data_IF_366151331701
#
_entry.id   IF_366151331701
#
_cell.length_a   1.000
_cell.length_b   1.000
_cell.length_c   1.000
_cell.angle_alpha   90.00
_cell.angle_beta   90.00
_cell.angle_gamma   90.00
#
_symmetry.space_group_name_H-M   'P 1'
#
loop_
_entity.id
_entity.type
_entity.pdbx_description
1 polymer ?
#
# COMPACT_ATOMS: atom_id res chain seq x y z
N UNK A 1 -110.23 -23.16 26.39
CA UNK A 1 -110.46 -24.87 26.15
C UNK A 1 -110.86 -25.14 27.99
N UNK A 2 -110.23 -24.79 28.93
CA UNK A 2 -110.38 -24.70 30.38
C UNK A 2 -112.61 -24.74 30.46
N UNK A 3 -113.18 -23.08 30.42
CA UNK A 3 -114.30 -22.73 30.17
C UNK A 3 -115.41 -24.11 29.56
N UNK A 4 -114.90 -24.81 28.52
CA UNK A 4 -115.18 -25.68 27.22
C UNK A 4 -115.65 -27.06 28.83
N UNK A 5 -114.92 -27.34 29.58
CA UNK A 5 -114.37 -28.56 30.21
C UNK A 5 -115.25 -28.29 31.59
N UNK A 6 -115.41 -27.06 32.01
CA UNK A 6 -116.37 -26.42 32.86
C UNK A 6 -117.67 -26.61 33.04
N UNK A 7 -118.42 -26.33 31.84
CA UNK A 7 -119.71 -26.40 31.43
C UNK A 7 -120.55 -27.94 31.24
N UNK A 8 -118.95 -28.96 30.95
CA UNK A 8 -119.37 -30.34 30.53
C UNK A 8 -119.19 -31.23 32.55
N UNK A 9 -118.13 -30.44 32.94
CA UNK A 9 -118.16 -30.97 34.53
C UNK A 9 -119.33 -30.69 35.21
N UNK A 10 -120.05 -29.50 35.27
CA UNK A 10 -121.32 -29.02 35.84
C UNK A 10 -122.37 -30.26 35.42
N UNK A 11 -122.58 -30.88 34.12
CA UNK A 11 -123.49 -31.32 33.75
C UNK A 11 -123.26 -33.04 34.31
N UNK A 12 -122.21 -33.43 34.22
CA UNK A 12 -121.93 -34.92 34.59
C UNK A 12 -121.03 -35.19 36.58
N UNK A 13 -121.24 -33.94 37.01
CA UNK A 13 -120.28 -34.16 38.01
C UNK A 13 -121.53 -34.48 39.46
N UNK A 14 -121.50 -35.45 40.58
CA UNK A 14 -122.05 -35.00 41.55
C UNK A 14 -121.79 -34.09 42.49
N UNK A 15 -121.13 -32.50 42.37
CA UNK A 15 -120.82 -31.92 43.06
C UNK A 15 -121.68 -30.41 42.89
N UNK A 16 -121.51 -29.70 43.77
CA UNK A 16 -122.01 -28.51 43.56
C UNK A 16 -121.64 -28.03 42.67
N UNK A 17 -122.17 -26.78 41.81
CA UNK A 17 -121.62 -26.39 40.68
C UNK A 17 -120.24 -24.85 41.41
N UNK A 18 -120.41 -25.12 42.49
CA UNK A 18 -119.20 -24.09 42.94
C UNK A 18 -117.91 -24.71 43.83
N UNK A 19 -118.33 -26.00 43.62
CA UNK A 19 -116.96 -27.13 44.05
C UNK A 19 -116.28 -27.58 42.39
N UNK A 20 -117.14 -27.32 41.08
CA UNK A 20 -116.63 -27.80 40.14
C UNK A 20 -115.72 -26.68 39.93
N UNK A 21 -116.33 -25.29 39.73
CA UNK A 21 -115.98 -24.29 39.59
C UNK A 21 -114.71 -24.02 40.33
N UNK A 22 -114.28 -24.34 41.39
CA UNK A 22 -113.30 -24.27 42.74
C UNK A 22 -112.09 -25.52 42.15
N UNK A 23 -112.66 -26.23 41.52
CA UNK A 23 -111.53 -27.68 41.18
C UNK A 23 -110.83 -27.07 40.14
N UNK A 24 -111.43 -26.33 39.22
CA UNK A 24 -110.94 -26.28 37.85
C UNK A 24 -110.00 -24.68 38.03
N UNK A 25 -110.53 -23.66 39.23
CA UNK A 25 -109.85 -22.96 39.26
C UNK A 25 -108.84 -23.38 40.28
N UNK A 26 -108.52 -23.94 40.52
CA UNK A 26 -107.37 -24.46 41.39
C UNK A 26 -106.44 -25.01 40.24
N UNK A 27 -106.71 -26.24 39.38
CA UNK A 27 -106.17 -26.88 38.12
C UNK A 27 -105.91 -25.27 37.50
N UNK A 28 -106.45 -24.55 37.09
CA UNK A 28 -105.96 -23.20 36.50
C UNK A 28 -104.99 -22.49 36.74
N UNK A 29 -104.97 -22.68 38.32
CA UNK A 29 -103.94 -21.60 38.95
C UNK A 29 -102.82 -22.49 39.24
N UNK A 30 -102.78 -24.39 39.08
CA UNK A 30 -101.76 -25.24 38.87
C UNK A 30 -100.77 -25.26 37.84
N UNK A 31 -101.83 -25.00 36.52
CA UNK A 31 -100.83 -24.87 35.77
C UNK A 31 -100.68 -23.68 34.98
N UNK A 32 -101.10 -22.13 35.51
CA UNK A 32 -100.35 -20.87 35.59
C UNK A 32 -99.32 -21.09 36.02
N UNK A 33 -99.15 -21.60 37.28
CA UNK A 33 -97.78 -21.46 38.55
C UNK A 33 -97.21 -22.27 37.79
N UNK A 34 -97.28 -23.68 37.46
CA UNK A 34 -95.92 -23.91 36.43
C UNK A 34 -95.37 -23.38 34.93
N UNK A 35 -96.73 -23.09 34.38
CA UNK A 35 -96.35 -22.11 32.70
C UNK A 35 -95.46 -21.02 33.12
N UNK A 36 -95.70 -20.55 34.79
CA UNK A 36 -94.78 -18.78 35.23
C UNK A 36 -93.08 -19.67 35.80
N UNK A 37 -93.86 -21.18 36.29
CA UNK A 37 -92.12 -21.42 36.44
C UNK A 37 -91.09 -22.02 35.72
N UNK A 38 -92.18 -22.50 34.26
CA UNK A 38 -91.32 -22.80 33.29
C UNK A 38 -90.65 -21.61 32.78
N UNK A 39 -91.58 -20.54 32.21
CA UNK A 39 -90.66 -19.49 31.46
C UNK A 39 -89.74 -18.59 32.29
N UNK A 40 -90.38 -19.04 33.92
CA UNK A 40 -88.79 -17.81 34.60
C UNK A 40 -87.77 -19.12 34.68
N UNK A 41 -87.94 -20.68 34.65
CA UNK A 41 -86.44 -21.27 34.42
C UNK A 41 -85.88 -21.10 33.35
N UNK A 42 -87.18 -21.21 31.92
CA UNK A 42 -86.42 -20.75 30.55
C UNK A 42 -85.39 -19.27 30.65
N UNK A 43 -85.89 -18.23 30.57
CA UNK A 43 -85.06 -17.33 31.42
C UNK A 43 -84.40 -17.27 32.23
N UNK A 44 -84.07 -17.81 32.73
CA UNK A 44 -83.18 -18.02 33.57
C UNK A 44 -81.80 -19.25 32.73
N UNK A 45 -81.90 -20.30 32.32
CA UNK A 45 -81.20 -21.14 31.45
C UNK A 45 -80.60 -19.79 30.45
N UNK A 46 -81.70 -18.91 29.56
CA UNK A 46 -81.23 -18.02 28.74
C UNK A 46 -80.39 -17.15 28.96
N UNK A 47 -80.22 -16.35 30.18
CA UNK A 47 -79.28 -15.67 30.92
C UNK A 47 -78.04 -15.89 31.28
N UNK A 48 -77.73 -17.74 32.09
CA UNK A 48 -77.02 -18.01 32.07
C UNK A 48 -75.92 -18.81 31.42
N UNK A 49 -76.68 -19.08 29.73
CA UNK A 49 -75.94 -19.17 28.96
C UNK A 49 -75.34 -17.89 27.86
N UNK A 50 -76.22 -17.01 28.06
CA UNK A 50 -75.56 -15.52 27.42
C UNK A 50 -74.65 -14.72 28.32
N UNK A 51 -74.72 -15.33 29.63
CA UNK A 51 -73.30 -14.68 30.56
C UNK A 51 -72.47 -15.78 30.01
N UNK A 52 -72.43 -17.12 30.09
CA UNK A 52 -71.11 -18.26 29.65
C UNK A 52 -70.76 -17.77 28.44
N UNK A 53 -71.20 -17.55 27.38
CA UNK A 53 -71.06 -17.25 25.84
C UNK A 53 -70.10 -15.77 26.18
N UNK A 54 -70.79 -14.59 26.85
CA UNK A 54 -69.94 -13.40 26.96
C UNK A 54 -68.52 -13.52 27.71
N UNK A 55 -68.68 -14.76 28.55
CA UNK A 55 -67.22 -14.83 29.76
C UNK A 55 -66.22 -15.57 28.24
N UNK A 56 -66.63 -16.61 27.56
CA UNK A 56 -65.87 -16.76 26.95
C UNK A 56 -65.24 -16.08 25.67
N UNK A 57 -66.54 -15.21 25.39
CA UNK A 57 -66.44 -14.27 24.36
C UNK A 57 -64.48 -13.38 24.64
N UNK A 58 -65.22 -12.90 25.84
CA UNK A 58 -63.97 -11.79 27.22
C UNK A 58 -62.63 -13.11 26.84
N UNK A 59 -62.83 -14.02 27.08
CA UNK A 59 -61.72 -15.52 27.05
C UNK A 59 -60.80 -15.05 25.90
N UNK A 60 -61.32 -15.14 24.42
CA UNK A 60 -60.89 -15.37 23.26
C UNK A 60 -60.73 -14.11 22.95
N UNK A 61 -61.33 -12.71 23.48
CA UNK A 61 -60.58 -11.91 22.75
C UNK A 61 -59.11 -11.74 24.00
N UNK A 62 -58.93 -11.96 24.77
CA UNK A 62 -57.99 -11.91 25.73
C UNK A 62 -56.59 -12.31 25.11
N UNK A 63 -56.77 -13.96 24.86
CA UNK A 63 -55.98 -14.78 24.48
C UNK A 63 -55.67 -14.46 22.44
N UNK A 64 -56.40 -13.83 22.23
CA UNK A 64 -56.38 -13.52 20.49
C UNK A 64 -55.41 -12.17 20.78
N UNK A 65 -55.69 -10.93 21.71
CA UNK A 65 -54.55 -10.17 21.97
C UNK A 65 -53.11 -10.23 22.01
N UNK A 66 -53.22 -11.47 23.39
CA UNK A 66 -51.92 -12.31 23.93
C UNK A 66 -50.88 -12.47 22.12
N UNK A 67 -51.87 -13.60 21.45
CA UNK A 67 -51.33 -13.87 20.21
C UNK A 67 -50.77 -13.22 19.12
N UNK A 68 -51.45 -11.53 19.50
CA UNK A 68 -51.28 -10.68 17.89
C UNK A 68 -49.79 -9.81 18.65
N UNK A 69 -49.79 -9.81 20.50
CA UNK A 69 -48.71 -9.35 20.88
C UNK A 69 -47.26 -10.22 20.35
N UNK A 70 -47.51 -11.84 20.71
CA UNK A 70 -46.49 -12.67 20.06
C UNK A 70 -46.24 -12.44 18.88
N UNK A 71 -47.00 -12.38 18.00
CA UNK A 71 -46.84 -12.37 16.67
C UNK A 71 -45.85 -11.06 16.24
N UNK A 72 -46.12 -9.90 16.82
CA UNK A 72 -45.85 -8.70 16.64
C UNK A 72 -44.04 -8.74 16.96
N UNK A 73 -44.18 -9.42 18.40
CA UNK A 73 -42.70 -9.41 18.70
C UNK A 73 -41.65 -10.85 17.58
N UNK A 74 -42.53 -11.72 17.12
CA UNK A 74 -41.87 -12.72 16.51
C UNK A 74 -41.37 -12.00 14.87
N UNK A 75 -41.93 -10.82 14.29
CA UNK A 75 -41.95 -10.37 13.38
C UNK A 75 -40.66 -9.34 13.43
N UNK A 76 -41.03 -8.26 14.64
CA UNK A 76 -39.93 -7.87 14.90
C UNK A 76 -38.21 -8.29 14.96
N UNK A 77 -38.45 -9.77 15.44
CA UNK A 77 -37.22 -10.76 15.50
C UNK A 77 -36.96 -10.77 13.93
N UNK A 78 -37.58 -11.26 13.61
CA UNK A 78 -37.16 -11.98 11.75
C UNK A 78 -36.25 -10.65 11.11
N UNK A 79 -37.07 -9.76 11.42
CA UNK A 79 -36.74 -8.61 10.56
C UNK A 79 -35.18 -8.06 10.95
N UNK A 80 -34.71 -8.37 12.17
CA UNK A 80 -33.32 -7.80 12.88
C UNK A 80 -32.70 -9.24 12.42
N UNK A 81 -32.82 -10.46 12.84
CA UNK A 81 -32.00 -11.06 12.44
C UNK A 81 -31.84 -11.21 10.70
N UNK A 82 -32.84 -11.48 9.89
CA UNK A 82 -32.28 -11.25 8.73
C UNK A 82 -31.30 -10.17 8.14
N UNK A 83 -31.20 -9.10 9.12
CA UNK A 83 -30.55 -7.86 9.01
C UNK A 83 -28.91 -8.35 9.49
N UNK A 84 -28.93 -9.43 10.79
CA UNK A 84 -27.78 -9.46 11.37
C UNK A 84 -26.87 -11.08 10.64
N UNK A 85 -28.09 -11.99 9.66
CA UNK A 85 -27.77 -12.63 8.52
C UNK A 85 -27.00 -11.72 7.49
N UNK A 86 -27.75 -11.25 6.78
CA UNK A 86 -26.86 -10.12 6.26
C UNK A 86 -25.73 -9.12 6.44
N UNK A 87 -25.42 -8.61 7.61
CA UNK A 87 -24.09 -8.24 8.28
C UNK A 87 -23.38 -9.31 7.99
N UNK A 88 -23.22 -10.52 8.60
CA UNK A 88 -22.64 -11.47 8.61
C UNK A 88 -21.98 -12.10 7.47
N UNK A 89 -22.85 -11.34 6.46
CA UNK A 89 -22.21 -12.70 5.54
C UNK A 89 -21.06 -12.04 4.82
N UNK A 90 -20.38 -13.39 3.37
CA UNK A 90 -19.05 -12.84 3.23
C UNK A 90 -18.82 -11.70 2.62
N UNK A 91 -19.77 -10.99 1.60
CA UNK A 91 -19.97 -10.17 0.69
C UNK A 91 -19.95 -8.73 1.82
N UNK A 92 -20.55 -9.24 2.64
CA UNK A 92 -20.52 -7.54 3.46
C UNK A 92 -18.87 -7.40 4.50
N UNK A 93 -18.75 -8.87 5.40
CA UNK A 93 -17.81 -8.99 5.87
C UNK A 93 -16.30 -8.31 5.56
N UNK A 94 -15.88 -9.68 4.74
CA UNK A 94 -14.84 -9.60 3.41
C UNK A 94 -15.23 -9.49 1.66
N UNK A 95 -15.18 -8.48 1.71
CA UNK A 95 -15.81 -8.32 0.12
C UNK A 95 -14.82 -9.26 -0.61
N UNK A 96 -15.23 -9.84 -1.65
CA UNK A 96 -14.52 -10.69 -2.74
C UNK A 96 -13.63 -9.58 -3.94
N UNK A 97 -14.20 -8.55 -4.03
CA UNK A 97 -13.34 -7.82 -4.57
C UNK A 97 -12.80 -6.78 -4.45
N UNK A 98 -12.51 -6.35 -2.75
CA UNK A 98 -11.42 -6.01 -1.85
C UNK A 98 -10.44 -6.97 -1.75
N UNK A 99 -10.36 -8.58 -1.86
CA UNK A 99 -9.89 -9.06 -2.13
C UNK A 99 -8.36 -9.25 -3.23
N UNK A 100 -9.40 -9.47 -4.26
CA UNK A 100 -8.78 -9.98 -5.79
C UNK A 100 -8.27 -8.46 -5.96
N UNK A 101 -8.57 -7.09 -5.76
CA UNK A 101 -7.47 -5.94 -5.31
C UNK A 101 -6.38 -6.05 -4.80
N UNK A 102 -6.47 -6.94 -3.44
CA UNK A 102 -5.35 -7.16 -2.56
C UNK A 102 -4.34 -8.18 -3.52
N UNK A 103 -4.29 -9.24 -3.95
CA UNK A 103 -3.83 -9.98 -4.70
C UNK A 103 -3.79 -9.74 -5.73
N UNK A 104 -4.22 -8.44 -6.31
CA UNK A 104 -3.67 -7.87 -8.14
C UNK A 104 -2.65 -6.97 -7.23
N UNK A 105 -2.70 -6.10 -5.98
CA UNK A 105 -1.54 -5.37 -5.75
C UNK A 105 -0.32 -6.51 -5.63
N UNK A 106 -0.30 -7.55 -4.51
CA UNK A 106 0.36 -8.20 -4.23
C UNK A 106 1.54 -8.64 -5.32
N UNK A 107 0.87 -9.15 -6.30
CA UNK A 107 1.28 -9.49 -8.09
C UNK A 107 2.48 -8.47 -8.36
N UNK A 108 1.63 -7.04 -8.47
CA UNK A 108 2.11 -5.99 -8.91
C UNK A 108 3.19 -5.59 -8.21
N UNK A 109 3.40 -5.93 -6.74
CA UNK A 109 4.76 -5.39 -5.60
C UNK A 109 5.65 -6.18 -6.45
N UNK A 110 5.15 -7.86 -6.61
CA UNK A 110 6.54 -8.87 -6.62
C UNK A 110 7.20 -8.03 -8.14
N UNK A 111 6.77 -8.03 -9.27
CA UNK A 111 6.86 -7.40 -9.99
C UNK A 111 7.58 -5.88 -9.94
N UNK A 112 7.45 -5.08 -9.47
CA UNK A 112 7.84 -4.08 -9.20
C UNK A 112 9.70 -4.48 -8.37
N UNK A 113 9.43 -5.13 -7.30
CA UNK A 113 10.41 -5.53 -6.15
C UNK A 113 11.50 -6.34 -6.88
N UNK A 114 11.34 -7.40 -8.03
CA UNK A 114 11.90 -7.68 -8.65
C UNK A 114 12.72 -7.10 -9.36
N UNK A 115 12.04 -6.15 -10.28
CA UNK A 115 12.78 -4.91 -11.28
C UNK A 115 13.35 -4.05 -10.38
N UNK A 116 13.51 -3.67 -8.74
CA UNK A 116 13.99 -2.77 -7.97
C UNK A 116 15.75 -3.68 -7.82
N UNK A 117 15.38 -5.12 -7.12
CA UNK A 117 16.17 -6.01 -7.22
C UNK A 117 17.52 -5.70 -8.12
N UNK A 118 16.79 -6.11 -9.23
CA UNK A 118 17.92 -6.03 -10.54
C UNK A 118 18.77 -4.60 -10.94
N UNK A 119 17.77 -3.58 -10.55
CA UNK A 119 18.57 -2.12 -10.48
C UNK A 119 19.74 -2.07 -9.41
N UNK A 120 19.17 -2.57 -8.03
CA UNK A 120 20.14 -2.41 -6.43
C UNK A 120 21.59 -3.45 -6.85
N UNK A 121 21.13 -4.94 -8.13
CA UNK A 121 22.34 -5.77 -7.64
C UNK A 121 23.36 -5.10 -8.86
N UNK A 122 22.75 -4.41 -9.94
CA UNK A 122 23.80 -3.99 -11.01
C UNK A 122 24.96 -2.54 -10.20
N UNK A 123 24.46 -2.58 -8.96
CA UNK A 123 25.06 -1.59 -8.08
C UNK A 123 26.70 -2.28 -8.04
N UNK A 124 26.64 -3.21 -7.74
CA UNK A 124 28.24 -4.37 -7.99
C UNK A 124 29.03 -3.77 -9.26
N UNK A 125 28.07 -3.33 -10.31
CA UNK A 125 28.70 -3.59 -11.63
C UNK A 125 29.37 -2.26 -11.83
N UNK A 126 28.51 -1.18 -11.15
CA UNK A 126 29.16 0.57 -10.89
C UNK A 126 30.46 1.13 -10.14
N UNK A 127 31.38 0.28 -10.76
CA UNK A 127 32.85 0.44 -10.46
C UNK A 127 33.87 1.15 -11.60
N UNK A 128 35.05 2.24 -10.83
CA UNK A 128 36.18 2.74 -11.79
C UNK A 128 36.62 1.89 -12.01
N UNK A 129 36.97 1.80 -13.26
CA UNK A 129 37.87 3.10 -14.26
C UNK A 129 36.44 3.07 -15.32
N UNK A 130 35.32 1.71 -15.16
CA UNK A 130 34.25 1.58 -16.32
C UNK A 130 33.07 2.93 -16.61
N UNK A 131 32.81 3.15 -14.89
CA UNK A 131 31.48 4.02 -14.66
C UNK A 131 31.80 5.06 -14.37
N UNK A 132 31.32 5.86 -14.59
CA UNK A 132 31.39 7.47 -13.96
C UNK A 132 30.79 7.88 -13.35
N UNK A 133 30.41 9.46 -12.93
CA UNK A 133 29.43 9.82 -11.78
C UNK A 133 28.25 10.05 -11.89
N UNK A 134 28.12 10.52 -13.48
CA UNK A 134 27.11 10.21 -14.27
C UNK A 134 25.97 9.26 -14.21
N UNK A 135 26.64 8.10 -14.66
CA UNK A 135 26.21 6.84 -14.68
C UNK A 135 25.81 6.27 -13.02
N UNK A 136 26.09 6.79 -11.87
CA UNK A 136 25.62 6.28 -10.79
C UNK A 136 24.89 7.41 -10.60
N UNK A 137 24.56 8.37 -10.64
CA UNK A 137 23.49 9.34 -10.69
C UNK A 137 21.76 9.29 -11.62
N UNK A 138 22.47 8.68 -12.84
CA UNK A 138 20.87 7.67 -13.42
C UNK A 138 21.24 6.82 -12.82
N UNK A 139 21.98 5.36 -12.71
CA UNK A 139 21.21 4.14 -11.64
C UNK A 139 20.54 4.88 -10.38
N UNK A 140 20.98 6.09 -9.74
CA UNK A 140 19.92 6.24 -8.63
C UNK A 140 18.94 6.70 -9.15
N UNK A 141 18.86 7.76 -9.80
CA UNK A 141 17.42 8.36 -10.45
C UNK A 141 15.88 7.11 -10.98
N UNK A 142 17.23 6.39 -11.60
CA UNK A 142 16.18 4.61 -11.83
C UNK A 142 15.57 4.16 -10.68
N UNK A 143 16.48 4.08 -9.76
CA UNK A 143 16.06 3.20 -8.38
C UNK A 143 14.96 4.19 -7.36
N UNK A 144 15.17 5.57 -7.71
CA UNK A 144 14.40 6.10 -7.25
C UNK A 144 12.75 6.77 -7.85
N UNK A 145 12.24 6.57 -9.55
CA UNK A 145 11.75 6.63 -10.19
C UNK A 145 11.02 5.20 -9.43
N UNK A 146 11.44 4.24 -9.87
CA UNK A 146 11.17 2.98 -8.99
C UNK A 146 10.14 2.77 -7.83
N UNK A 147 10.73 3.33 -6.99
CA UNK A 147 10.12 3.64 -5.68
C UNK A 147 8.87 4.14 -5.41
N UNK A 148 9.51 5.90 -6.28
CA UNK A 148 8.06 6.50 -6.69
C UNK A 148 6.85 5.49 -7.12
N UNK A 149 7.34 4.86 -8.33
CA UNK A 149 6.27 4.25 -9.07
C UNK A 149 5.60 3.04 -7.95
N UNK A 150 6.30 2.56 -6.85
CA UNK A 150 5.85 1.22 -5.97
C UNK A 150 4.82 2.28 -5.00
N UNK A 151 5.26 3.40 -4.73
CA UNK A 151 4.45 3.75 -3.46
C UNK A 151 2.94 4.59 -4.57
N UNK A 152 2.95 5.07 -5.78
CA UNK A 152 1.66 5.16 -6.45
C UNK A 152 1.14 4.46 -6.53
N UNK A 153 1.27 2.91 -6.80
CA UNK A 153 0.73 1.58 -7.29
C UNK A 153 -0.21 1.46 -5.58
N UNK A 154 0.60 1.46 -4.61
CA UNK A 154 0.40 1.02 -3.29
C UNK A 154 -0.99 2.47 -3.39
N UNK A 155 -0.92 3.94 -3.54
CA UNK A 155 -2.02 4.53 -3.88
C UNK A 155 -3.21 4.29 -3.98
N UNK A 156 -2.97 3.89 -5.29
CA UNK A 156 -3.75 3.66 -6.73
C UNK A 156 -4.76 2.68 -5.85
N UNK A 157 -4.02 1.53 -5.19
CA UNK A 157 -5.09 0.32 -5.16
C UNK A 157 -5.46 0.48 -3.62
N UNK A 158 -4.78 0.83 -3.06
CA UNK A 158 -5.43 1.82 -1.48
C UNK A 158 -6.81 2.67 -2.07
N UNK A 159 -6.80 3.18 -2.64
CA UNK A 159 -7.97 3.82 -2.73
C UNK A 159 -9.25 3.36 -4.19
N UNK A 160 -8.59 2.34 -4.42
CA UNK A 160 -9.63 0.89 -5.00
C UNK A 160 -9.94 0.71 -3.77
N UNK A 161 -9.69 -0.08 -3.25
CA UNK A 161 -10.17 -0.66 -1.69
C UNK A 161 -11.11 -0.11 -1.20
N UNK A 162 -10.57 1.23 -1.07
CA UNK A 162 -11.96 2.27 -0.33
C UNK A 162 -13.14 2.58 -0.76
N UNK A 163 -13.18 3.14 -2.24
CA UNK A 163 -14.11 2.74 -2.53
C UNK A 163 -15.20 1.35 -3.04
N UNK A 164 -14.58 0.35 -3.00
CA UNK A 164 -15.35 -0.81 -2.82
C UNK A 164 -15.62 -1.03 -1.23
N UNK A 165 -15.26 -0.51 -0.33
CA UNK A 165 -15.71 -0.41 1.15
C UNK A 165 -17.05 0.44 1.59
N UNK A 166 -17.10 1.92 0.69
CA UNK A 166 -17.54 2.99 0.75
C UNK A 166 -18.99 1.80 0.02
N UNK A 167 -19.24 1.25 -1.41
CA UNK A 167 -20.29 0.47 -1.90
C UNK A 167 -20.90 -0.35 -0.89
N UNK A 168 -20.04 -1.46 -0.16
CA UNK A 168 -20.18 -2.07 1.00
C UNK A 168 -20.99 -1.27 1.96
N UNK A 169 -20.95 -0.24 2.33
CA UNK A 169 -21.72 0.66 3.26
C UNK A 169 -22.76 1.12 3.03
N UNK A 170 -22.87 1.74 1.53
CA UNK A 170 -24.23 2.01 0.82
C UNK A 170 -25.20 1.31 1.04
N UNK A 171 -24.44 -0.26 0.64
CA UNK A 171 -25.72 -1.37 0.71
C UNK A 171 -26.39 -1.86 1.82
N UNK A 172 -25.05 -1.63 2.85
CA UNK A 172 -25.80 -1.75 3.90
C UNK A 172 -26.65 -0.72 4.51
N UNK A 173 -26.42 0.47 4.52
CA UNK A 173 -27.18 1.70 4.73
C UNK A 173 -28.64 1.72 3.99
N UNK A 174 -28.52 0.82 2.67
CA UNK A 174 -30.27 0.64 1.61
C UNK A 174 -30.62 -0.42 2.80
N UNK A 175 -30.37 -1.24 3.66
CA UNK A 175 -30.68 -2.64 3.78
C UNK A 175 -31.08 -2.09 5.10
N UNK A 176 -30.76 -1.02 6.01
CA UNK A 176 -31.38 -0.30 6.79
C UNK A 176 -32.66 -0.18 6.93
N UNK A 177 -32.44 1.03 5.75
CA UNK A 177 -33.88 1.70 5.46
C UNK A 177 -35.04 0.68 4.88
N UNK A 178 -34.41 -0.54 4.07
CA UNK A 178 -35.62 -1.30 3.63
C UNK A 178 -36.19 -1.97 4.93
N UNK A 179 -34.78 -2.71 5.83
CA UNK A 179 -35.93 -3.08 7.40
C UNK A 179 -36.56 -2.06 8.11
N UNK A 180 -36.26 -0.61 8.16
CA UNK A 180 -37.33 0.32 8.78
C UNK A 180 -38.19 0.06 8.26
N UNK A 181 -38.25 0.03 6.71
CA UNK A 181 -39.53 0.54 5.93
C UNK A 181 -40.77 -0.67 6.34
N UNK A 182 -39.76 -1.68 6.29
CA UNK A 182 -40.46 -3.03 6.03
C UNK A 182 -41.04 -2.92 7.83
N UNK A 183 -40.50 -2.48 8.54
CA UNK A 183 -41.74 -2.31 10.74
C UNK A 183 -42.54 -1.27 10.62
N UNK A 184 -42.07 -0.05 9.46
CA UNK A 184 -43.38 0.84 9.44
C UNK A 184 -44.74 0.22 8.31
N UNK A 185 -44.59 -0.49 7.34
CA UNK A 185 -45.37 -0.71 7.09
C UNK A 185 -46.55 -2.22 7.61
N UNK A 186 -45.23 -2.77 8.08
CA UNK A 186 -46.61 -4.01 8.74
C UNK A 186 -47.26 -3.56 10.15
N UNK A 187 -46.87 -2.17 10.58
CA UNK A 187 -47.49 -1.71 11.60
C UNK A 187 -47.76 -2.21 12.60
N UNK A 188 -46.45 -3.34 13.20
CA UNK A 188 -46.29 -4.26 14.04
C UNK A 188 -45.78 -3.75 15.24
N UNK A 189 -44.79 -2.48 15.19
CA UNK A 189 -43.81 -1.47 16.17
C UNK A 189 -44.79 -0.07 16.02
N UNK A 190 -44.48 0.51 17.37
CA UNK A 190 -44.65 1.70 17.76
C UNK A 190 -43.52 2.58 16.70
N UNK A 191 -43.55 3.78 16.50
CA UNK A 191 -42.73 4.62 16.37
C UNK A 191 -41.50 4.94 16.95
N UNK A 192 -41.75 4.72 18.13
CA UNK A 192 -40.53 4.78 19.12
C UNK A 192 -39.92 3.47 18.88
N UNK A 193 -40.13 2.16 18.95
CA UNK A 193 -39.77 0.63 18.81
C UNK A 193 -39.19 0.97 17.44
N UNK A 194 -39.34 0.96 16.31
CA UNK A 194 -38.48 1.31 15.59
C UNK A 194 -37.35 2.29 14.97
N UNK A 195 -37.33 3.27 16.08
CA UNK A 195 -36.14 3.91 16.12
C UNK A 195 -35.05 3.48 16.82
N UNK A 196 -35.46 2.40 18.09
CA UNK A 196 -34.57 1.56 18.82
C UNK A 196 -33.85 0.51 17.96
N UNK A 197 -34.71 0.45 17.48
CA UNK A 197 -34.01 -1.13 16.13
C UNK A 197 -33.17 -0.54 15.41
N UNK A 198 -33.58 0.59 14.33
CA UNK A 198 -32.90 1.61 13.56
C UNK A 198 -31.32 1.59 13.98
N UNK A 199 -31.96 2.69 15.52
CA UNK A 199 -30.42 2.99 16.22
C UNK A 199 -29.69 2.08 16.06
N UNK A 200 -30.11 0.64 16.35
CA UNK A 200 -29.11 -0.77 16.79
C UNK A 200 -28.43 -0.83 15.53
N UNK A 201 -29.03 -0.92 14.62
CA UNK A 201 -28.58 -1.47 13.52
C UNK A 201 -27.55 -0.62 12.94
N UNK A 202 -27.79 0.38 12.80
CA UNK A 202 -27.08 1.92 12.14
C UNK A 202 -25.42 1.62 13.18
N UNK A 203 -25.43 1.29 14.37
CA UNK A 203 -25.01 1.16 15.30
C UNK A 203 -23.38 -0.31 15.12
N UNK A 204 -24.04 -1.19 14.55
CA UNK A 204 -23.83 -2.52 13.47
C UNK A 204 -23.14 -1.71 12.19
N UNK A 205 -23.61 -1.52 11.26
CA UNK A 205 -22.80 -0.46 10.25
C UNK A 205 -21.86 -0.09 10.42
N UNK A 206 -22.43 1.11 11.60
CA UNK A 206 -20.65 2.26 11.92
C UNK A 206 -19.32 1.50 12.62
N UNK A 207 -19.65 -0.06 13.31
CA UNK A 207 -19.04 -0.51 13.38
C UNK A 207 -18.35 -1.58 12.45
N UNK A 208 -18.88 -1.85 11.36
CA UNK A 208 -17.81 -2.32 10.22
C UNK A 208 -17.15 -1.15 9.17
N UNK A 209 -17.71 -0.14 9.55
CA UNK A 209 -17.12 0.71 8.98
C UNK A 209 -15.60 1.44 9.30
N UNK A 210 -15.96 1.32 10.75
CA UNK A 210 -14.79 1.74 11.64
C UNK A 210 -13.74 0.91 11.44
N UNK A 211 -13.87 -0.28 11.60
CA UNK A 211 -13.09 -1.78 11.26
C UNK A 211 -12.72 -1.70 9.91
N UNK A 212 -13.17 -1.06 8.52
CA UNK A 212 -12.46 -0.85 6.88
C UNK A 212 -11.65 -0.06 7.25
N UNK A 213 -12.17 1.27 8.41
CA UNK A 213 -11.15 2.38 7.96
C UNK A 213 -10.01 2.20 8.57
N UNK A 214 -9.79 1.14 9.81
CA UNK A 214 -8.92 0.89 10.85
C UNK A 214 -7.76 0.26 10.21
N UNK A 215 -8.20 -1.19 9.05
CA UNK A 215 -7.74 -1.54 7.97
C UNK A 215 -6.68 -0.90 6.98
N UNK A 216 -7.88 0.04 6.50
CA UNK A 216 -7.27 0.81 4.86
C UNK A 216 -6.00 1.63 6.03
N UNK A 217 -5.77 2.64 7.74
CA UNK A 217 -4.98 3.13 7.96
C UNK A 217 -3.96 2.39 8.61
N UNK A 218 -4.36 1.28 8.67
CA UNK A 218 -2.76 0.36 9.03
C UNK A 218 -1.91 0.47 7.92
N UNK A 219 -2.58 0.34 6.84
CA UNK A 219 -1.83 -0.23 5.90
C UNK A 219 -1.19 0.88 5.29
N UNK A 220 -1.53 2.19 5.16
CA UNK A 220 -1.53 3.34 4.59
C UNK A 220 -0.08 3.73 5.66
N UNK A 221 -0.03 3.15 6.81
CA UNK A 221 0.91 3.90 7.70
C UNK A 221 2.31 2.43 7.27
N UNK A 222 2.04 1.88 6.99
CA UNK A 222 2.56 0.73 7.17
C UNK A 222 3.83 0.92 5.98
N UNK A 223 3.11 1.52 4.33
CA UNK A 223 3.93 2.08 3.36
C UNK A 223 4.17 2.84 3.21
N UNK A 224 3.58 3.99 4.07
CA UNK A 224 4.78 5.39 4.27
C UNK A 224 5.71 4.94 5.31
N UNK A 225 5.37 3.84 6.11
CA UNK A 225 7.13 3.74 6.53
C UNK A 225 7.77 2.86 6.21
N UNK A 226 7.58 2.01 5.44
CA UNK A 226 8.22 1.23 4.41
C UNK A 226 8.90 2.37 3.08
N UNK A 227 8.26 3.40 2.66
CA UNK A 227 8.60 4.24 1.36
C UNK A 227 9.94 5.17 2.07
N UNK A 228 9.70 5.32 3.39
CA UNK A 228 10.89 5.98 4.06
C UNK A 228 11.91 5.16 4.76
N UNK A 229 11.33 4.40 4.56
CA UNK A 229 12.87 3.26 4.94
C UNK A 229 13.53 2.75 3.54
N UNK A 230 13.23 3.10 2.49
CA UNK A 230 13.54 2.70 1.45
C UNK A 230 14.52 3.74 1.05
N UNK A 231 13.45 5.28 1.12
CA UNK A 231 14.40 6.64 0.60
C UNK A 231 15.67 6.22 1.51
N UNK A 232 15.22 6.33 2.70
CA UNK A 232 16.87 6.56 3.60
C UNK A 232 17.85 5.47 3.54
N UNK A 233 17.58 4.13 3.51
CA UNK A 233 18.92 3.67 2.74
C UNK A 233 19.08 3.67 1.34
N UNK A 234 18.27 3.68 0.40
CA UNK A 234 18.91 4.24 -1.20
C UNK A 234 19.68 5.61 -1.24
N UNK A 235 19.55 6.43 -0.41
CA UNK A 235 20.07 7.88 -0.16
C UNK A 235 21.68 7.44 0.47
N UNK A 236 21.54 6.46 1.57
CA UNK A 236 23.32 6.19 2.08
C UNK A 236 23.70 5.30 1.25
N UNK A 237 22.71 4.50 0.20
CA UNK A 237 23.85 3.87 -0.52
C UNK A 237 24.48 4.19 -1.47
N UNK A 238 23.88 5.52 -2.18
CA UNK A 238 24.04 6.52 -2.97
C UNK A 238 25.38 7.14 -2.43
N UNK A 239 25.35 7.45 -1.38
CA UNK A 239 26.37 8.35 -0.71
C UNK A 239 27.50 7.68 -0.74
N UNK A 240 27.56 6.43 -0.36
CA UNK A 240 28.69 5.24 -0.04
C UNK A 240 29.11 5.02 -1.46
N UNK A 241 28.26 4.87 -2.85
CA UNK A 241 29.28 4.80 -3.97
C UNK A 241 29.66 5.95 -4.51
N UNK A 242 28.98 7.25 -4.23
CA UNK A 242 29.09 8.27 -4.73
C UNK A 242 30.92 8.81 -3.69
N UNK A 243 30.81 8.32 -2.85
CA UNK A 243 32.74 8.40 -2.04
C UNK A 243 33.30 7.77 -2.63
N UNK A 244 32.77 6.34 -2.90
CA UNK A 244 33.69 5.43 -3.47
C UNK A 244 34.75 5.84 -4.98
N UNK A 245 33.73 6.30 -5.71
CA UNK A 245 33.79 7.41 -6.77
C UNK A 245 34.99 8.69 -6.43
N UNK A 246 34.87 9.60 -5.16
CA UNK A 246 35.34 10.51 -5.15
C UNK A 246 37.21 9.95 -4.68
N UNK A 247 37.06 8.66 -4.06
CA UNK A 247 38.75 8.52 -3.79
C UNK A 247 39.23 8.39 -5.18
N UNK A 248 38.34 7.54 -5.70
CA UNK A 248 39.15 7.03 -7.03
C UNK A 248 39.70 8.52 -7.84
N UNK A 249 38.63 9.31 -8.25
CA UNK A 249 39.29 10.45 -9.01
C UNK A 249 40.17 11.62 -8.67
N UNK A 250 40.19 11.15 -7.06
CA UNK A 250 41.72 11.77 -6.21
C UNK A 250 42.87 10.85 -6.80
N UNK A 251 42.74 10.36 -6.46
CA UNK A 251 44.01 8.86 -7.00
C UNK A 251 44.38 9.24 -8.80
N UNK A 252 42.89 8.96 -9.57
CA UNK A 252 42.96 9.49 -10.75
C UNK A 252 43.75 10.98 -11.04
N UNK A 253 43.26 11.96 -10.43
CA UNK A 253 44.31 12.99 -10.10
C UNK A 253 45.93 12.96 -10.11
N UNK A 254 45.85 12.57 -9.23
CA UNK A 254 47.45 12.15 -8.72
C UNK A 254 48.07 11.71 -9.65
N UNK A 255 47.67 10.57 -10.47
CA UNK A 255 48.35 9.81 -11.51
C UNK A 255 48.27 10.88 -12.54
N UNK A 256 47.61 11.86 -13.13
CA UNK A 256 47.48 12.84 -14.36
C UNK A 256 48.80 13.87 -13.64
N UNK A 257 48.54 14.46 -12.64
CA UNK A 257 49.85 15.01 -12.07
C UNK A 257 51.25 14.35 -12.05
N UNK A 258 51.60 13.28 -11.97
CA UNK A 258 53.00 12.15 -12.03
C UNK A 258 53.08 12.23 -13.79
N UNK A 259 52.10 11.48 -14.08
CA UNK A 259 52.19 11.57 -15.87
C UNK A 259 52.69 13.29 -16.35
N UNK A 260 52.18 14.52 -16.15
CA UNK A 260 52.46 15.53 -16.67
C UNK A 260 53.78 16.20 -16.01
N UNK A 261 54.05 15.37 -15.01
CA UNK A 261 55.61 15.62 -14.57
C UNK A 261 56.38 14.75 -15.08
N UNK A 262 56.17 13.56 -15.54
CA UNK A 262 56.59 12.76 -16.51
C UNK A 262 57.05 13.85 -17.98
N UNK A 263 55.95 14.17 -18.42
CA UNK A 263 55.60 14.51 -19.84
C UNK A 263 56.86 15.56 -20.36
N UNK A 264 56.87 16.68 -19.14
CA UNK A 264 57.71 18.07 -19.22
C UNK A 264 58.97 17.43 -19.32
N UNK A 265 59.34 16.76 -18.69
CA UNK A 265 60.87 16.40 -18.03
C UNK A 265 61.33 15.66 -19.54
N UNK A 266 60.17 14.72 -19.94
CA UNK A 266 60.43 14.19 -21.35
C UNK A 266 60.76 14.77 -22.43
N UNK A 267 59.87 15.90 -22.81
CA UNK A 267 59.48 17.56 -23.86
C UNK A 267 60.58 17.91 -23.20
N UNK A 268 61.18 18.54 -22.31
CA UNK A 268 62.54 19.76 -21.82
C UNK A 268 63.44 18.27 -22.06
N UNK A 269 63.99 17.11 -22.70
CA UNK A 269 64.94 16.39 -22.74
C UNK A 269 64.93 16.64 -24.50
N UNK A 270 64.03 16.52 -25.16
CA UNK A 270 63.84 16.39 -26.74
C UNK A 270 64.02 17.90 -26.98
N UNK A 271 63.58 19.12 -26.39
CA UNK A 271 63.88 20.37 -27.09
C UNK A 271 65.62 20.46 -26.58
N UNK A 272 66.06 19.78 -25.61
CA UNK A 272 67.33 20.41 -24.99
C UNK A 272 68.37 19.83 -26.13
N UNK A 273 67.71 18.74 -26.60
CA UNK A 273 68.24 17.96 -27.73
C UNK A 273 68.33 18.00 -29.28
N UNK A 274 66.99 18.69 -29.57
CA UNK A 274 66.93 19.26 -30.31
C UNK A 274 67.50 20.63 -30.53
N UNK A 275 67.79 21.67 -29.68
CA UNK A 275 68.74 22.38 -29.70
C UNK A 275 70.21 22.63 -29.88
N UNK A 276 70.34 21.63 -28.92
CA UNK A 276 72.17 21.04 -29.16
C UNK A 276 72.07 20.82 -30.47
N UNK A 277 71.36 19.62 -31.05
CA UNK A 277 71.95 19.32 -32.78
C UNK A 277 71.81 20.57 -33.46
N UNK A 278 71.07 21.51 -33.24
CA UNK A 278 70.70 22.81 -34.14
C UNK A 278 71.68 23.87 -33.94
N UNK A 279 72.32 24.20 -33.03
CA UNK A 279 73.66 25.15 -32.59
C UNK A 279 74.91 24.37 -32.91
N UNK A 280 74.82 22.66 -33.17
CA UNK A 280 76.13 22.28 -33.26
C UNK A 280 76.14 22.16 -35.21
N UNK A 281 74.56 22.21 -35.78
CA UNK A 281 74.75 21.98 -37.08
C UNK A 281 75.09 23.43 -37.90
N UNK A 282 74.35 24.70 -36.97
CA UNK A 282 74.44 25.85 -37.98
C UNK A 282 76.25 26.53 -37.37
N UNK A 283 76.71 25.81 -36.30
CA UNK A 283 78.31 26.59 -35.75
C UNK A 283 79.38 25.74 -37.08
N UNK A 284 78.67 24.36 -37.35
CA UNK A 284 79.75 23.49 -38.70
C UNK A 284 79.19 24.33 -39.81
N UNK A 285 78.27 24.80 -40.25
CA UNK A 285 77.40 25.15 -41.48
C UNK A 285 77.96 26.87 -41.72
N UNK A 286 78.26 27.12 -40.57
CA UNK A 286 79.13 28.47 -40.52
C UNK A 286 80.72 28.20 -40.76
N UNK A 287 81.13 27.42 -40.08
CA UNK A 287 82.56 27.02 -40.45
C UNK A 287 83.09 26.77 -42.08
N UNK A 288 82.07 26.09 -42.53
CA UNK A 288 82.02 25.32 -43.87
C UNK A 288 81.68 26.18 -44.91
N UNK A 289 81.01 27.19 -44.54
CA UNK A 289 81.03 28.98 -45.92
C UNK A 289 82.27 29.49 -45.86
N UNK A 290 82.65 29.57 -44.08
CA UNK A 290 84.06 30.53 -44.24
C UNK A 290 85.18 29.51 -44.72
N UNK A 291 85.20 28.44 -45.23
CA UNK A 291 85.87 27.66 -45.54
C UNK A 291 85.70 27.28 -47.20
N UNK A 292 84.30 27.71 -47.60
CA UNK A 292 84.39 28.02 -48.99
C UNK A 292 84.87 29.03 -49.84
N UNK A 293 84.59 30.30 -48.95
CA UNK A 293 84.94 31.56 -48.79
C UNK A 293 86.20 31.94 -48.92
N UNK A 294 87.44 30.52 -48.43
CA UNK A 294 88.68 31.46 -47.95
C UNK A 294 89.48 31.82 -49.43
N UNK A 295 90.25 32.34 -49.11
CA UNK A 295 90.88 33.38 -50.18
C UNK A 295 92.76 33.03 -50.84
N UNK A 296 93.17 32.38 -49.19
CA UNK A 296 94.38 31.92 -49.42
C UNK A 296 94.35 30.59 -48.05
N UNK A 297 95.55 29.50 -48.72
CA UNK A 297 96.03 28.54 -47.84
C UNK A 297 96.08 28.64 -46.89
N UNK A 298 96.41 29.67 -46.02
CA UNK A 298 96.53 29.83 -44.41
C UNK A 298 95.54 30.08 -43.84
N UNK A 299 94.36 30.76 -44.84
CA UNK A 299 92.84 31.05 -44.10
C UNK A 299 91.84 29.82 -44.10
N UNK A 300 92.30 28.37 -45.26
CA UNK A 300 91.41 27.33 -45.53
C UNK A 300 91.99 26.49 -44.27
N UNK A 301 93.16 26.26 -43.78
CA UNK A 301 93.92 25.60 -42.80
C UNK A 301 93.44 26.05 -41.62
N UNK A 302 93.37 27.33 -41.38
CA UNK A 302 92.77 28.18 -39.88
C UNK A 302 91.41 27.43 -39.40
N UNK A 303 90.65 27.93 -40.90
CA UNK A 303 88.89 27.65 -40.91
C UNK A 303 88.87 25.71 -41.09
N UNK A 304 89.87 25.12 -41.01
CA UNK A 304 89.95 23.40 -41.10
C UNK A 304 89.88 22.99 -39.91
N UNK A 305 91.24 23.52 -39.38
CA UNK A 305 91.28 23.52 -37.74
C UNK A 305 90.13 23.71 -36.61
N UNK A 306 89.52 24.76 -36.91
CA UNK A 306 87.91 25.38 -36.35
C UNK A 306 87.05 24.50 -36.59
N UNK A 307 87.07 23.59 -37.56
CA UNK A 307 85.99 22.50 -37.97
C UNK A 307 86.05 21.36 -37.00
N UNK A 308 87.87 21.01 -37.08
CA UNK A 308 88.18 19.95 -36.44
C UNK A 308 87.77 20.02 -35.19
N UNK A 309 88.03 20.82 -34.17
CA UNK A 309 87.76 21.55 -33.15
C UNK A 309 86.24 21.81 -33.13
N UNK A 310 85.49 22.08 -33.46
CA UNK A 310 83.97 22.01 -33.85
C UNK A 310 83.12 20.46 -33.37
N UNK A 311 84.13 19.12 -34.61
CA UNK A 311 83.70 18.38 -34.56
C UNK A 311 84.10 17.47 -33.12
N UNK A 312 85.32 17.68 -32.41
CA UNK A 312 84.96 17.61 -31.25
C UNK A 312 84.35 17.72 -29.93
N UNK A 313 83.67 18.96 -30.41
CA UNK A 313 82.77 20.03 -29.36
C UNK A 313 81.31 19.03 -29.35
N UNK A 314 81.40 18.53 -30.81
CA UNK A 314 79.88 17.88 -31.45
C UNK A 314 80.06 16.94 -30.11
N UNK A 315 81.63 15.83 -30.38
CA UNK A 315 81.28 14.40 -29.74
C UNK A 315 81.03 14.57 -28.06
N UNK A 316 82.05 15.75 -27.74
CA UNK A 316 81.55 15.66 -26.48
C UNK A 316 79.79 16.08 -25.71
N UNK A 317 79.38 16.90 -26.40
CA UNK A 317 77.94 17.54 -26.86
C UNK A 317 77.11 16.28 -27.12
N UNK A 318 77.51 15.14 -28.00
CA UNK A 318 76.83 14.40 -28.16
C UNK A 318 76.51 13.29 -26.93
N UNK A 319 77.79 12.91 -26.70
CA UNK A 319 78.11 11.91 -25.29
C UNK A 319 77.22 12.52 -23.91
N UNK A 320 77.52 14.11 -23.91
CA UNK A 320 76.31 14.19 -22.93
C UNK A 320 74.48 14.32 -23.39
N UNK A 321 74.56 14.02 -24.14
CA UNK A 321 72.78 13.61 -24.91
C UNK A 321 72.64 12.48 -24.46
N UNK A 322 73.61 11.40 -24.53
CA UNK A 322 73.50 10.26 -23.93
C UNK A 322 73.14 9.89 -22.38
N UNK A 323 74.06 10.81 -21.78
CA UNK A 323 73.90 10.68 -20.22
C UNK A 323 72.45 11.19 -19.68
N UNK A 324 72.57 12.52 -20.54
CA UNK A 324 70.63 12.92 -20.27
C UNK A 324 69.73 11.87 -20.68
N UNK A 325 69.69 10.92 -21.96
CA UNK A 325 69.10 10.44 -22.21
C UNK A 325 68.60 9.25 -21.23
N UNK A 326 69.49 8.40 -20.71
CA UNK A 326 69.91 7.47 -19.87
C UNK A 326 69.55 7.78 -17.99
N UNK A 327 69.27 9.20 -18.35
CA UNK A 327 68.65 9.60 -16.93
C UNK A 327 66.79 9.49 -17.30
N UNK A 328 66.34 10.35 -18.61
CA UNK A 328 65.22 10.47 -18.49
C UNK A 328 64.56 9.07 -18.74
N UNK A 329 65.53 8.12 -19.43
CA UNK A 329 64.90 6.54 -19.19
C UNK A 329 64.61 5.74 -18.02
N UNK A 330 65.57 6.18 -17.17
CA UNK A 330 65.72 5.59 -15.82
C UNK A 330 64.26 6.20 -14.95
N UNK A 331 63.76 7.45 -15.19
CA UNK A 331 62.32 8.32 -14.46
C UNK A 331 61.24 7.38 -15.51
N UNK A 332 61.73 7.07 -16.07
CA UNK A 332 60.27 6.36 -17.56
C UNK A 332 60.14 5.31 -16.91
N UNK A 333 61.51 4.20 -16.76
CA UNK A 333 61.23 3.33 -16.49
C UNK A 333 60.65 3.00 -14.73
N UNK A 334 60.86 3.99 -13.94
CA UNK A 334 60.07 4.39 -12.99
C UNK A 334 58.80 4.44 -12.35
N UNK A 335 58.22 4.76 -13.66
CA UNK A 335 56.37 5.03 -13.74
C UNK A 335 55.97 3.92 -14.00
N UNK A 336 56.21 3.00 -13.93
CA UNK A 336 54.89 1.75 -14.04
C UNK A 336 54.87 1.17 -12.40
N UNK A 337 56.20 1.33 -11.44
CA UNK A 337 56.27 1.15 -10.22
C UNK A 337 55.40 2.57 -9.32
N UNK A 338 55.43 3.45 -9.79
CA UNK A 338 54.52 4.66 -8.83
C UNK A 338 53.41 4.72 -9.14
N UNK A 339 52.65 3.59 -10.59
CA UNK A 339 51.14 3.29 -10.66
C UNK A 339 50.85 2.31 -9.82
N UNK A 340 51.87 1.33 -9.80
CA UNK A 340 51.19 0.38 -8.81
C UNK A 340 51.34 0.97 -7.12
N UNK A 341 52.03 2.00 -6.92
CA UNK A 341 51.70 3.04 -5.63
C UNK A 341 50.95 3.25 -5.05
N UNK A 342 50.53 4.15 -6.60
CA UNK A 342 48.91 4.71 -6.18
C UNK A 342 47.79 3.88 -6.37
N UNK A 343 47.59 2.76 -7.19
CA UNK A 343 46.86 1.26 -6.81
C UNK A 343 47.00 0.49 -5.45
N UNK A 344 48.03 0.68 -4.60
CA UNK A 344 47.68 0.49 -3.15
C UNK A 344 47.50 1.95 -2.24
N UNK A 345 47.90 2.29 -3.13
CA UNK A 345 47.04 3.60 -1.97
C UNK A 345 45.52 3.77 -2.29
N UNK A 346 45.00 3.69 -3.40
CA UNK A 346 43.90 3.98 -3.16
C UNK A 346 43.32 2.44 -3.07
N UNK A 347 43.96 1.54 -2.74
CA UNK A 347 42.95 0.09 -2.03
C UNK A 347 43.15 0.44 -0.51
N UNK A 348 44.08 0.89 -0.16
CA UNK A 348 44.38 1.36 1.45
C UNK A 348 43.24 2.87 1.82
N UNK A 349 43.32 3.61 1.09
CA UNK A 349 42.28 5.15 1.37
C UNK A 349 40.88 4.53 1.08
N UNK A 350 40.21 3.54 0.34
CA UNK A 350 39.00 2.37 0.35
C UNK A 350 38.58 1.37 1.59
N UNK A 351 39.74 0.70 1.87
CA UNK A 351 39.43 0.24 3.28
C UNK A 351 39.16 0.77 4.23
N UNK A 352 40.54 2.25 4.64
CA UNK A 352 40.33 2.62 5.76
C UNK A 352 38.56 3.30 5.50
N UNK A 353 38.52 3.87 4.68
CA UNK A 353 37.38 4.96 4.71
C UNK A 353 36.11 4.04 5.21
N UNK A 354 36.22 2.99 4.04
CA UNK A 354 34.57 1.80 4.74
C UNK A 354 35.27 0.91 5.60
N UNK A 355 36.03 1.19 6.27
CA UNK A 355 36.73 0.02 7.46
C UNK A 355 36.36 -1.42 7.35
N UNK A 356 37.02 -1.50 5.70
CA UNK A 356 36.80 -2.94 5.78
C UNK A 356 38.32 -3.67 5.22
N UNK A 357 38.73 -5.14 5.69
CA UNK A 357 40.02 -5.47 5.51
C UNK A 357 41.15 -5.21 4.42
N UNK A 358 42.06 -4.65 4.15
CA UNK A 358 42.63 -4.46 3.14
C UNK A 358 43.24 -5.86 2.42
N UNK A 359 43.14 -5.69 1.04
CA UNK A 359 43.37 -7.05 0.13
C UNK A 359 44.72 -6.88 -0.49
N UNK A 360 45.16 -6.19 -0.92
CA UNK A 360 46.67 -5.94 -1.05
C UNK A 360 47.80 -6.13 -0.27
N UNK A 361 48.04 -6.44 0.67
CA UNK A 361 48.56 -6.55 1.72
C UNK A 361 48.96 -8.10 1.64
N UNK A 362 48.36 -9.11 0.85
CA UNK A 362 48.72 -10.40 1.07
C UNK A 362 50.07 -10.42 0.48
#
# INVERSE_FOLDING_TARGET
VLTKYTVKLEEISFFLAADVHKLINDKAMNINRALLGNERATAKLLFNLMESELEKEKLHQLKWQERVKDWKLIQKKCVVESFREFMASEEIQNPPTVKTEMENMIQEQIVLGEQRLRVLQHTGTLLPPTHTKSDINEWYRTLENLNKSIDTRNVECMEKMRVQYELVQGKCQEKVQTCKMTLLDMNICTVEDVEVVHSNMLQMTEKLKHRFEEELEHMDSDFKGMAKWHEQHCQGLYSCVQEAMGLWDVHLLQLSQQEDVLQKKVDEYRWEQANIIQVMKDDLDTILEKMKMASCEEELKEYLENALSSLDQIRTRYEFCITLKQIVMDEIMAYPKAILWELISYSISLSQHFSVKEIFKQ
#
